data_IF_444284929582
#
_entry.id   IF_444284929582
#
_cell.length_a   1.000
_cell.length_b   1.000
_cell.length_c   1.000
_cell.angle_alpha   90.00
_cell.angle_beta   90.00
_cell.angle_gamma   90.00
#
_symmetry.space_group_name_H-M   'P 1'
#
loop_
_entity.id
_entity.type
_entity.pdbx_description
1 polymer ?
#
# COMPACT_ATOMS: atom_id res chain seq x y z
N UNK A 1 9.15 0.24 -6.18
CA UNK A 1 7.75 1.14 -5.96
C UNK A 1 6.95 0.55 -6.82
N UNK A 2 5.48 0.68 -6.83
CA UNK A 2 4.29 0.27 -8.13
C UNK A 2 4.28 -1.19 -8.42
N UNK A 3 4.04 -2.16 -7.38
CA UNK A 3 3.73 -3.30 -7.39
C UNK A 3 2.45 -3.62 -6.36
N UNK A 4 1.54 -4.53 -7.09
CA UNK A 4 0.45 -4.05 -6.42
C UNK A 4 0.48 -5.31 -5.20
N UNK A 5 -0.41 -5.29 -4.43
CA UNK A 5 -0.01 -5.89 -2.98
C UNK A 5 -1.26 -6.87 -2.80
N UNK A 6 -0.74 -8.23 -2.02
CA UNK A 6 -1.41 -8.97 -1.53
C UNK A 6 -0.98 -9.39 0.08
N UNK A 7 -2.35 -9.11 0.63
CA UNK A 7 -1.95 -9.75 1.97
C UNK A 7 -3.51 -10.35 2.56
N UNK A 8 -3.36 -11.69 4.45
CA UNK A 8 -4.42 -11.97 4.84
C UNK A 8 -5.30 -11.21 5.21
N UNK A 9 -6.34 -11.43 5.31
CA UNK A 9 -7.87 -10.52 6.50
C UNK A 9 -6.81 -10.05 7.62
N UNK A 10 -6.07 -10.59 8.38
CA UNK A 10 -5.81 -9.59 9.87
C UNK A 10 -4.41 -8.51 9.96
N UNK A 11 -5.10 -8.19 9.04
CA UNK A 11 -4.00 -6.54 8.48
C UNK A 11 -4.91 -4.96 9.36
N UNK A 12 -5.54 -5.15 10.41
CA UNK A 12 -6.38 -3.93 11.31
C UNK A 12 -5.51 -3.34 11.49
N UNK A 13 -4.62 -3.62 12.31
CA UNK A 13 -3.50 -3.15 12.82
C UNK A 13 -2.49 -2.64 12.11
N UNK A 14 -2.67 -2.30 10.68
CA UNK A 14 -1.62 -1.21 10.07
C UNK A 14 -3.01 -0.52 9.58
N UNK A 15 -2.24 0.70 10.13
CA UNK A 15 -3.55 1.98 9.06
C UNK A 15 -2.56 2.40 7.26
N UNK A 16 -1.09 1.77 7.21
CA UNK A 16 -0.80 1.62 6.22
C UNK A 16 -1.63 0.41 5.00
N UNK A 17 -2.14 -0.52 5.55
CA UNK A 17 -2.50 -1.52 4.79
C UNK A 17 -4.39 -1.49 4.70
N UNK A 18 -4.70 -1.05 5.82
CA UNK A 18 -6.20 -0.23 5.52
C UNK A 18 -6.13 0.91 3.98
N UNK A 19 -5.13 1.83 4.04
CA UNK A 19 -4.52 2.57 3.24
C UNK A 19 -4.38 2.11 1.67
N UNK A 20 -3.93 1.14 1.91
CA UNK A 20 -3.58 0.52 0.69
C UNK A 20 -5.03 -0.03 0.28
N UNK A 21 -5.50 -0.99 0.61
CA UNK A 21 -7.05 -1.38 0.06
C UNK A 21 -7.65 -0.60 -0.36
N UNK A 22 -7.88 0.55 0.60
CA UNK A 22 -8.53 2.07 0.24
C UNK A 22 -8.19 2.35 -1.21
N UNK A 23 -7.00 2.99 -1.42
CA UNK A 23 -6.57 3.35 -2.47
C UNK A 23 -6.69 1.97 -3.68
N UNK A 24 -6.92 1.27 -3.76
CA UNK A 24 -7.20 -0.03 -4.75
C UNK A 24 -5.65 -0.53 -4.89
N UNK A 25 -4.73 0.25 -4.07
CA UNK A 25 -3.52 -0.89 -4.19
C UNK A 25 -2.93 -2.18 -3.54
N UNK A 26 -3.73 -2.58 -2.83
CA UNK A 26 -3.90 -3.79 -1.91
C UNK A 26 -4.94 -4.75 -2.25
N UNK A 27 -4.91 -6.25 -2.08
CA UNK A 27 -6.14 -7.04 -2.15
C UNK A 27 -6.23 -8.38 -1.08
N UNK A 28 -7.39 -8.16 -0.53
CA UNK A 28 -6.93 -9.02 0.77
C UNK A 28 -7.80 -9.98 0.62
N UNK A 29 -6.56 -11.67 0.40
CA UNK A 29 -6.89 -13.10 0.32
C UNK A 29 -7.12 -13.41 1.77
N UNK A 30 -7.91 -14.63 1.89
CA UNK A 30 -8.88 -14.87 2.57
C UNK A 30 -8.13 -16.47 2.67
N UNK A 31 -8.68 -17.22 1.64
CA UNK A 31 -7.51 -18.46 1.07
C UNK A 31 -6.99 -18.80 0.22
N UNK A 32 -6.88 -19.79 -0.43
CA UNK A 32 -5.68 -20.56 -1.18
C UNK A 32 -6.23 -20.13 -3.03
N UNK A 33 -7.89 -20.30 -2.74
CA UNK A 33 -8.38 -20.46 -4.57
C UNK A 33 -8.43 -18.63 -4.57
N UNK A 34 -8.70 -17.54 -3.74
CA UNK A 34 -8.56 -16.26 -3.54
C UNK A 34 -7.50 -16.04 -4.41
N UNK A 35 -6.29 -16.22 -3.48
CA UNK A 35 -4.81 -16.50 -3.74
C UNK A 35 -4.54 -16.90 -5.47
N UNK A 36 -5.25 -17.79 -5.81
CA UNK A 36 -4.12 -18.41 -6.85
C UNK A 36 -5.61 -17.34 -7.99
N UNK A 37 -6.53 -17.08 -7.69
CA UNK A 37 -7.26 -16.13 -8.64
C UNK A 37 -6.89 -14.96 -8.80
N UNK A 38 -5.93 -14.49 -7.96
CA UNK A 38 -5.52 -12.87 -7.45
C UNK A 38 -4.10 -13.13 -8.52
N UNK A 39 -3.27 -14.07 -8.41
CA UNK A 39 -2.27 -14.78 -8.80
C UNK A 39 -2.40 -14.48 -10.59
N UNK A 40 -3.43 -15.43 -10.88
CA UNK A 40 -3.44 -15.88 -12.24
C UNK A 40 -4.35 -14.17 -12.93
N UNK A 41 -4.98 -13.50 -12.21
CA UNK A 41 -5.35 -12.08 -12.48
C UNK A 41 -3.94 -11.23 -12.47
N UNK A 42 -3.20 -11.10 -11.68
CA UNK A 42 -2.26 -9.87 -11.61
C UNK A 42 -0.89 -10.89 -13.07
N UNK A 43 -0.86 -11.79 -13.06
CA UNK A 43 -0.16 -12.30 -14.05
C UNK A 43 -0.19 -12.45 -15.76
N UNK A 44 -1.47 -12.59 -15.85
CA UNK A 44 -2.13 -12.71 -16.79
C UNK A 44 -2.77 -11.46 -17.74
N UNK A 45 -3.16 -10.57 -16.61
CA UNK A 45 -3.55 -9.04 -17.22
C UNK A 45 -2.61 -8.03 -17.08
N UNK A 46 -1.96 -7.69 -18.13
CA UNK A 46 -1.03 -6.08 -17.87
C UNK A 46 -1.70 -4.99 -17.32
N UNK A 47 -3.01 -5.16 -17.97
CA UNK A 47 -3.52 -3.83 -17.74
C UNK A 47 -4.02 -2.81 -16.18
N UNK A 48 -3.87 -4.37 -15.64
CA UNK A 48 -4.44 -4.18 -14.42
C UNK A 48 -3.37 -4.51 -13.08
N UNK A 49 -2.62 -4.78 -13.24
CA UNK A 49 -1.49 -5.01 -12.94
C UNK A 49 -0.62 -3.44 -12.74
N UNK A 50 -0.68 -3.09 -14.01
CA UNK A 50 0.05 -1.85 -14.01
C UNK A 50 -0.97 -0.84 -13.49
N UNK A 51 -2.08 -0.74 -13.55
CA UNK A 51 -3.10 0.14 -12.48
C UNK A 51 -3.33 0.05 -10.98
N UNK A 52 -3.30 -1.38 -10.45
CA UNK A 52 -3.09 -1.12 -9.05
C UNK A 52 -2.04 -1.31 -8.59
N UNK A 53 -0.74 -1.69 -9.14
CA UNK A 53 0.53 -1.01 -8.92
C UNK A 53 0.90 0.40 -8.82
N UNK A 54 0.42 1.13 -10.10
CA UNK A 54 0.40 2.74 -9.92
C UNK A 54 -0.13 3.28 -8.54
N UNK A 55 -1.55 2.86 -8.52
CA UNK A 55 -2.48 3.10 -6.66
C UNK A 55 -0.90 2.79 -5.63
N UNK A 56 -0.63 1.09 -5.30
CA UNK A 56 0.05 1.58 -4.46
C UNK A 56 1.48 1.72 -4.12
N UNK A 57 1.97 2.36 -5.43
CA UNK A 57 2.94 3.21 -5.69
C UNK A 57 2.72 5.02 -5.11
N UNK A 58 1.64 5.17 -5.74
CA UNK A 58 1.22 6.38 -5.45
C UNK A 58 0.53 6.59 -3.81
N UNK A 59 0.10 6.04 -3.21
CA UNK A 59 -0.36 5.74 -2.09
C UNK A 59 1.04 5.95 -0.95
N UNK A 60 2.16 5.41 -1.23
CA UNK A 60 3.96 5.25 -0.39
C UNK A 60 4.00 6.32 -1.04
N UNK A 61 4.20 7.15 -2.19
CA UNK A 61 4.67 8.51 -2.63
C UNK A 61 3.85 9.55 -1.66
N UNK A 62 2.66 9.76 -1.79
CA UNK A 62 2.28 10.84 -1.39
C UNK A 62 2.61 10.70 0.49
N UNK A 63 2.96 9.60 1.24
CA UNK A 63 2.88 9.52 2.32
C UNK A 63 4.62 9.48 2.82
N UNK A 64 5.25 9.70 2.18
CA UNK A 64 6.99 10.01 2.14
C UNK A 64 7.44 10.93 2.53
N UNK A 65 8.45 11.27 3.66
CA UNK A 65 8.75 12.57 4.10
C UNK A 65 8.26 12.57 5.25
N UNK A 66 7.48 11.96 6.30
CA UNK A 66 6.91 11.96 7.38
C UNK A 66 7.95 12.08 8.41
N UNK A 67 9.52 11.45 8.20
CA UNK A 67 10.24 11.44 9.30
C UNK A 67 11.06 12.94 9.25
N UNK A 68 11.12 13.42 8.38
CA UNK A 68 11.75 14.70 7.93
C UNK A 68 10.85 15.76 8.55
N UNK A 69 9.48 15.77 8.36
CA UNK A 69 8.14 16.91 9.15
C UNK A 69 7.98 16.48 10.96
N UNK A 70 8.20 15.48 10.61
CA UNK A 70 8.49 15.29 12.28
C UNK A 70 9.92 15.28 12.65
N UNK A 71 11.29 15.75 12.34
CA UNK A 71 12.44 16.12 12.73
C UNK A 71 12.22 17.54 12.61
N UNK A 72 11.76 18.79 11.93
CA UNK A 72 11.51 19.60 11.78
C UNK A 72 10.80 20.19 12.68
N UNK A 73 9.88 20.00 13.55
CA UNK A 73 8.65 20.22 13.93
C UNK A 73 9.14 19.69 15.52
N UNK A 74 10.20 18.91 15.53
CA UNK A 74 10.73 18.67 16.89
C UNK A 74 12.11 19.79 17.47
N UNK A 75 12.88 20.60 16.35
CA UNK A 75 13.62 20.99 16.14
C UNK A 75 13.03 22.17 16.86
N UNK A 76 12.33 22.66 15.57
CA UNK A 76 11.24 24.23 16.28
C UNK A 76 10.78 24.00 17.52
N UNK A 77 10.03 23.10 18.15
CA UNK A 77 9.93 22.77 19.52
C UNK A 77 10.69 23.29 20.60
N UNK A 78 12.22 23.04 20.29
CA UNK A 78 13.17 22.61 21.23
C UNK A 78 13.90 24.52 21.48
N UNK A 79 13.69 25.29 19.87
CA UNK A 79 14.34 26.69 19.94
C UNK A 79 13.33 27.55 20.67
N UNK A 80 12.12 27.29 20.76
CA UNK A 80 11.53 27.95 21.86
C UNK A 80 11.61 27.98 23.55
#
# INVERSE_FOLDING_TARGET
YNIPVLFGPRYHNSPEAEGLVAAGGAEVIHDQKELAAALKRLTMDAAQRAERGRAAGAFVQERTGAAAIIVQAIKSYMET
#
